data_IF_000649153718
#
_entry.id   IF_000649153718
#
_cell.length_a   1.000
_cell.length_b   1.000
_cell.length_c   1.000
_cell.angle_alpha   90.00
_cell.angle_beta   90.00
_cell.angle_gamma   90.00
#
_symmetry.space_group_name_H-M   'P 1'
#
loop_
_entity.id
_entity.type
_entity.pdbx_description
1 polymer ?
#
# COMPACT_ATOMS: atom_id res chain seq x y z
N UNK A 1 71.91 -28.54 28.04
CA UNK A 1 71.15 -27.74 27.66
C UNK A 1 69.58 -26.56 28.19
N UNK A 2 70.36 -25.31 28.34
CA UNK A 2 69.90 -24.73 27.65
C UNK A 2 68.21 -23.69 27.91
N UNK A 3 68.66 -22.64 28.71
CA UNK A 3 67.60 -21.44 28.87
C UNK A 3 66.42 -21.40 29.99
N UNK A 4 66.44 -20.28 30.65
CA UNK A 4 66.22 -19.67 31.33
C UNK A 4 64.29 -18.82 30.63
N UNK A 5 63.68 -18.98 31.09
CA UNK A 5 62.66 -17.91 30.81
C UNK A 5 61.56 -17.23 31.92
N UNK A 6 61.85 -16.15 32.71
CA UNK A 6 61.10 -15.88 33.37
C UNK A 6 59.88 -14.83 32.33
N UNK A 7 58.65 -15.53 33.15
CA UNK A 7 57.61 -14.44 32.72
C UNK A 7 56.43 -14.30 33.78
N UNK A 8 57.05 -12.76 33.91
CA UNK A 8 55.90 -11.82 34.67
C UNK A 8 55.09 -11.92 33.72
N UNK A 9 53.61 -11.83 33.64
CA UNK A 9 52.59 -11.25 32.87
C UNK A 9 51.52 -10.18 33.91
N UNK A 10 52.08 -9.12 34.23
CA UNK A 10 51.89 -8.13 34.95
C UNK A 10 49.96 -8.40 34.14
N UNK A 11 49.08 -8.46 34.83
CA UNK A 11 47.55 -8.21 34.44
C UNK A 11 47.17 -6.64 34.23
N UNK A 12 47.70 -6.13 32.85
CA UNK A 12 46.91 -4.93 32.46
C UNK A 12 45.70 -4.83 32.68
N UNK A 13 45.13 -3.74 33.35
CA UNK A 13 44.33 -3.36 33.45
C UNK A 13 43.31 -2.14 32.28
N UNK A 14 42.40 -3.30 32.06
CA UNK A 14 41.70 -2.91 31.14
C UNK A 14 40.76 -1.61 31.33
N UNK A 15 41.69 -0.10 31.38
CA UNK A 15 41.07 1.23 31.30
C UNK A 15 39.95 1.69 30.45
N UNK A 16 38.44 1.06 30.33
CA UNK A 16 37.55 1.04 29.39
C UNK A 16 37.69 2.62 29.29
N UNK A 17 37.51 3.49 28.91
CA UNK A 17 37.85 5.11 28.02
C UNK A 17 36.39 4.65 27.73
N UNK A 18 35.31 5.02 28.03
CA UNK A 18 33.95 5.52 27.55
C UNK A 18 34.08 6.86 26.85
N UNK A 19 34.66 6.86 25.77
CA UNK A 19 34.69 8.18 25.11
C UNK A 19 33.33 8.14 24.51
N UNK A 20 32.55 9.26 25.54
CA UNK A 20 31.18 9.70 24.92
C UNK A 20 31.61 11.18 24.40
N UNK A 21 31.45 11.20 22.62
CA UNK A 21 31.40 12.48 22.22
C UNK A 21 30.53 13.14 22.33
N UNK A 22 30.40 13.78 22.81
CA UNK A 22 29.36 14.94 22.67
C UNK A 22 29.53 15.78 21.74
N UNK A 23 28.83 15.29 20.30
CA UNK A 23 28.45 16.41 19.65
C UNK A 23 27.59 16.93 19.76
N UNK A 24 28.19 18.29 20.02
CA UNK A 24 27.16 19.80 20.10
C UNK A 24 25.64 19.79 18.66
N UNK A 25 24.48 19.80 19.49
CA UNK A 25 23.37 19.74 18.21
C UNK A 25 23.64 21.36 17.39
N UNK A 26 23.82 21.04 15.86
CA UNK A 26 23.61 22.00 15.23
C UNK A 26 21.81 21.90 14.68
N UNK A 27 21.41 23.17 15.03
CA UNK A 27 20.09 23.29 13.96
C UNK A 27 20.22 23.12 12.72
N UNK A 28 19.93 22.30 12.06
CA UNK A 28 20.17 22.53 10.88
C UNK A 28 18.34 21.91 10.28
N UNK A 29 17.80 23.05 10.01
CA UNK A 29 16.29 22.86 9.29
C UNK A 29 16.52 22.35 8.60
N UNK A 30 15.80 20.54 9.03
CA UNK A 30 15.58 19.35 7.78
C UNK A 30 14.68 19.50 7.70
N UNK A 31 14.36 19.74 6.31
CA UNK A 31 13.28 19.65 5.93
C UNK A 31 12.97 17.77 5.33
N UNK A 32 12.16 17.19 6.55
CA UNK A 32 12.32 15.96 7.11
C UNK A 32 11.16 15.18 5.36
N UNK A 33 12.34 14.92 4.77
CA UNK A 33 11.76 13.77 3.70
C UNK A 33 11.49 12.18 4.83
N UNK A 34 10.29 11.96 4.97
CA UNK A 34 10.02 11.08 6.39
C UNK A 34 10.05 9.98 5.70
N UNK A 35 10.73 9.56 3.94
CA UNK A 35 10.53 8.39 3.34
C UNK A 35 11.79 7.70 3.54
N UNK A 36 12.75 8.37 3.98
CA UNK A 36 14.23 7.72 4.42
C UNK A 36 14.45 6.77 5.44
N UNK A 37 14.05 7.11 6.34
CA UNK A 37 14.11 6.48 7.98
C UNK A 37 13.43 5.58 8.28
N UNK A 38 11.89 4.91 7.16
CA UNK A 38 10.51 4.21 7.35
C UNK A 38 11.37 2.75 7.20
N UNK A 39 11.15 1.85 7.60
CA UNK A 39 11.04 0.30 7.87
C UNK A 39 11.26 -0.18 6.52
N UNK A 40 12.17 -1.28 5.46
CA UNK A 40 12.02 -1.54 4.27
C UNK A 40 10.57 -1.98 4.04
N UNK A 41 9.65 -3.01 4.96
CA UNK A 41 8.28 -3.01 4.31
C UNK A 41 6.91 -1.68 4.23
N UNK A 42 7.77 -0.86 4.81
CA UNK A 42 7.00 0.89 4.09
C UNK A 42 7.10 1.47 3.24
N UNK A 43 8.79 1.22 2.73
CA UNK A 43 9.11 1.28 1.69
C UNK A 43 9.08 0.98 0.19
N UNK A 44 8.65 0.03 0.51
CA UNK A 44 8.71 -0.85 -0.49
C UNK A 44 6.84 -0.82 -0.66
N UNK A 45 6.30 -1.14 0.33
CA UNK A 45 4.84 -0.82 0.26
C UNK A 45 4.65 0.58 -0.51
N UNK A 46 4.29 1.51 -0.19
CA UNK A 46 4.10 2.69 -0.46
C UNK A 46 5.15 3.42 -1.83
N UNK A 47 5.92 2.42 -2.40
CA UNK A 47 6.74 2.68 -3.76
C UNK A 47 5.50 2.05 -4.94
N UNK A 48 5.41 0.35 -4.33
CA UNK A 48 4.34 -0.17 -5.28
C UNK A 48 2.69 -0.12 -5.12
N UNK A 49 2.32 0.79 -4.27
CA UNK A 49 0.81 1.10 -3.95
C UNK A 49 0.61 2.31 -4.29
N UNK A 50 1.79 3.35 -4.72
CA UNK A 50 1.49 5.04 -5.23
C UNK A 50 1.93 4.44 -6.84
N UNK A 51 2.58 3.69 -7.31
CA UNK A 51 3.20 3.52 -8.86
C UNK A 51 1.49 2.86 -8.95
N UNK A 52 0.62 1.80 -7.96
CA UNK A 52 -0.71 1.73 -8.51
C UNK A 52 -1.79 2.55 -8.98
N UNK A 53 -2.06 3.31 -8.23
CA UNK A 53 -2.64 4.44 -7.35
C UNK A 53 -2.60 5.55 -8.43
N UNK A 54 -1.40 5.56 -9.49
CA UNK A 54 -1.00 6.31 -10.77
C UNK A 54 -2.16 6.17 -12.03
N UNK A 55 -2.59 4.05 -11.73
CA UNK A 55 -2.94 3.47 -12.75
C UNK A 55 -4.13 3.24 -12.47
N UNK A 56 -4.89 3.92 -11.65
CA UNK A 56 -5.90 4.02 -10.70
C UNK A 56 -7.34 4.45 -11.96
N UNK A 57 -6.70 4.92 -13.23
CA UNK A 57 -7.54 5.84 -13.82
C UNK A 57 -8.76 7.43 -13.35
N UNK A 58 -8.00 8.43 -13.64
CA UNK A 58 -8.65 9.32 -14.23
C UNK A 58 -7.53 10.49 -15.30
N UNK A 59 -6.39 10.28 -14.78
CA UNK A 59 -5.37 11.11 -15.67
C UNK A 59 -4.48 10.11 -15.91
N UNK A 60 -4.55 8.76 -16.09
CA UNK A 60 -3.19 7.77 -16.18
C UNK A 60 -3.98 6.22 -16.84
N UNK A 61 -3.07 5.35 -16.64
CA UNK A 61 -3.79 4.15 -17.02
C UNK A 61 -5.31 3.51 -16.35
N UNK A 62 -5.89 2.87 -17.06
CA UNK A 62 -7.13 2.44 -16.23
C UNK A 62 -6.91 1.20 -15.83
N UNK A 63 -7.26 1.01 -14.64
CA UNK A 63 -7.12 -0.41 -13.55
C UNK A 63 -7.43 -1.40 -14.44
N UNK A 64 -8.43 -1.44 -15.72
CA UNK A 64 -8.35 -2.25 -16.44
C UNK A 64 -7.71 -2.31 -17.80
N UNK A 65 -6.89 -1.78 -17.78
CA UNK A 65 -5.55 -2.01 -18.91
C UNK A 65 -4.84 -2.51 -19.01
N UNK A 66 -4.49 -3.31 -20.52
CA UNK A 66 -3.76 -4.51 -20.59
C UNK A 66 -2.53 -4.10 -20.03
N UNK A 67 -1.70 -3.12 -20.04
CA UNK A 67 -0.54 -2.28 -19.56
C UNK A 67 -0.42 -2.62 -17.90
N UNK A 68 -1.65 -2.25 -17.42
CA UNK A 68 -1.69 -2.02 -15.46
C UNK A 68 -1.78 -3.43 -15.47
N UNK A 69 -2.75 -4.62 -16.27
CA UNK A 69 -2.90 -6.08 -15.67
C UNK A 69 -1.35 -6.38 -15.47
N UNK A 70 -0.40 -6.61 -16.79
CA UNK A 70 0.92 -7.01 -17.47
C UNK A 70 1.37 -6.13 -16.02
N UNK A 71 1.64 -5.07 -15.62
CA UNK A 71 2.43 -4.76 -14.54
C UNK A 71 2.01 -5.08 -13.33
N UNK A 72 0.84 -5.16 -12.80
CA UNK A 72 0.15 -6.28 -11.25
C UNK A 72 0.91 -7.49 -11.62
N UNK A 73 0.30 -8.21 -12.62
CA UNK A 73 0.41 -9.86 -12.55
C UNK A 73 2.39 -10.09 -12.79
N UNK A 74 3.10 -9.22 -13.81
CA UNK A 74 4.13 -9.45 -13.18
C UNK A 74 5.17 -8.92 -12.06
N UNK A 75 4.92 -8.01 -11.41
CA UNK A 75 5.72 -7.77 -10.28
C UNK A 75 5.46 -8.81 -9.12
N UNK A 76 6.38 -8.81 -9.03
CA UNK A 76 6.63 -9.70 -7.57
C UNK A 76 6.77 -8.97 -6.24
N UNK A 77 6.81 -7.72 -6.30
CA UNK A 77 6.06 -7.07 -5.28
C UNK A 77 4.51 -7.27 -4.52
N UNK A 78 3.68 -8.04 -5.12
CA UNK A 78 2.65 -8.20 -5.03
C UNK A 78 2.15 -9.59 -4.54
N UNK A 79 1.24 -10.20 -3.30
CA UNK A 79 1.09 -11.69 -3.21
C UNK A 79 0.20 -12.40 -4.06
N UNK A 80 0.23 -13.76 -4.32
CA UNK A 80 -1.19 -13.76 -5.55
C UNK A 80 -2.89 -13.90 -4.75
N UNK A 81 -2.37 -13.57 -3.26
CA UNK A 81 -4.07 -13.43 -2.82
C UNK A 81 -4.37 -11.84 -2.91
N UNK A 82 -3.15 -10.47 -3.02
CA UNK A 82 -3.22 -9.55 -3.88
C UNK A 82 -3.98 -9.43 -5.30
N UNK A 83 -3.28 -10.37 -6.26
CA UNK A 83 -3.40 -10.27 -7.47
C UNK A 83 -5.00 -11.30 -7.80
N UNK A 84 -5.58 -12.08 -7.24
CA UNK A 84 -6.59 -12.89 -7.09
C UNK A 84 -7.66 -11.80 -7.17
N UNK A 85 -7.40 -11.13 -5.62
CA UNK A 85 -8.58 -9.78 -5.70
C UNK A 85 -8.57 -8.81 -6.57
N UNK A 86 -7.42 -8.74 -7.03
CA UNK A 86 -6.88 -7.53 -8.25
C UNK A 86 -8.03 -8.25 -8.79
N UNK A 87 -7.99 -9.01 -9.74
CA UNK A 87 -8.76 -9.68 -10.93
C UNK A 87 -10.23 -9.41 -10.82
N UNK A 88 -10.89 -9.67 -9.00
CA UNK A 88 -12.26 -9.64 -9.57
C UNK A 88 -12.60 -8.05 -9.92
N UNK A 89 -11.64 -6.97 -9.10
CA UNK A 89 -11.75 -6.02 -9.90
C UNK A 89 -11.87 -5.78 -10.84
N UNK A 90 -11.07 -6.14 -12.10
CA UNK A 90 -10.64 -6.13 -13.55
C UNK A 90 -12.04 -6.70 -14.09
N UNK A 91 -12.39 -7.89 -13.08
CA UNK A 91 -13.81 -8.73 -13.82
C UNK A 91 -15.19 -7.65 -13.89
N UNK A 92 -14.87 -7.11 -12.16
CA UNK A 92 -16.30 -6.36 -12.08
C UNK A 92 -16.32 -4.65 -12.56
N UNK A 93 -15.41 -4.32 -12.83
CA UNK A 93 -14.56 -3.29 -13.74
C UNK A 93 -15.26 -3.24 -15.10
N UNK A 94 -14.89 -4.60 -15.42
CA UNK A 94 -15.86 -4.97 -16.84
C UNK A 94 -17.20 -5.16 -16.83
N UNK A 95 -17.80 -4.66 -16.33
CA UNK A 95 -18.91 -4.70 -16.37
C UNK A 95 -19.77 -3.69 -16.95
N UNK A 96 -19.21 -2.58 -17.58
CA UNK A 96 -19.63 -1.60 -18.19
C UNK A 96 -20.19 -1.72 -18.55
N UNK A 97 -20.96 -2.45 -19.17
CA UNK A 97 -22.29 -2.65 -19.28
C UNK A 97 -23.41 -2.63 -18.62
N UNK A 98 -22.99 -2.19 -17.28
CA UNK A 98 -24.98 -2.07 -16.84
C UNK A 98 -24.29 -0.61 -16.67
N UNK A 99 -25.87 0.11 -16.69
CA UNK A 99 -25.91 1.20 -16.76
C UNK A 99 -25.30 2.14 -15.73
N UNK A 100 -24.56 3.27 -15.74
CA UNK A 100 -24.30 4.35 -15.10
C UNK A 100 -25.25 4.63 -14.77
N UNK A 101 -24.72 5.00 -12.74
CA UNK A 101 -26.31 5.69 -11.92
C UNK A 101 -26.46 7.39 -12.58
N UNK A 102 -25.55 7.89 -13.22
CA UNK A 102 -26.12 9.55 -13.99
C UNK A 102 -27.76 9.05 -14.52
N UNK A 103 -28.48 9.79 -13.99
CA UNK A 103 -29.41 10.02 -14.49
C UNK A 103 -29.73 10.01 -15.90
N UNK A 104 -29.06 10.34 -16.83
CA UNK A 104 -28.90 10.34 -18.43
C UNK A 104 -27.81 9.51 -19.14
N UNK A 105 -27.99 8.33 -18.22
CA UNK A 105 -26.85 6.67 -19.43
C UNK A 105 -27.72 7.29 -20.54
N UNK A 106 -27.09 7.35 -21.76
CA UNK A 106 -27.47 7.70 -23.33
C UNK A 106 -27.53 6.32 -23.99
N UNK A 107 -26.70 5.41 -22.93
CA UNK A 107 -26.01 3.95 -23.55
C UNK A 107 -27.69 3.24 -23.67
N UNK A 108 -28.20 2.69 -25.00
CA UNK A 108 -29.38 2.31 -25.20
C UNK A 108 -29.23 0.62 -24.64
N UNK A 109 -27.98 0.30 -24.88
CA UNK A 109 -28.02 -1.02 -24.55
C UNK A 109 -27.29 -1.62 -23.45
N UNK A 110 -27.61 -0.38 -22.34
CA UNK A 110 -26.82 -0.70 -21.25
C UNK A 110 -27.78 -1.92 -20.33
N UNK A 111 -27.63 -2.49 -19.18
CA UNK A 111 -28.00 -3.43 -18.47
C UNK A 111 -28.75 -2.90 -17.18
N UNK A 112 -30.27 -2.39 -16.96
CA UNK A 112 -30.36 -1.79 -15.61
C UNK A 112 -29.54 -2.81 -14.27
N UNK A 113 -28.95 -2.03 -13.67
CA UNK A 113 -28.75 -3.19 -12.06
C UNK A 113 -29.66 -3.90 -11.69
N UNK A 114 -30.98 -2.93 -11.43
CA UNK A 114 -32.12 -3.96 -11.28
C UNK A 114 -32.57 -5.11 -12.14
N UNK A 115 -32.12 -4.95 -13.18
CA UNK A 115 -31.82 -6.57 -14.35
C UNK A 115 -31.12 -7.43 -14.04
N UNK A 116 -29.91 -7.07 -13.18
CA UNK A 116 -28.92 -8.33 -13.05
C UNK A 116 -29.74 -9.29 -11.74
N UNK A 117 -29.06 -10.43 -11.86
CA UNK A 117 -29.38 -11.79 -11.11
C UNK A 117 -28.74 -11.22 -9.52
N UNK A 118 -29.25 -12.05 -8.35
CA UNK A 118 -28.67 -11.17 -7.08
C UNK A 118 -27.49 -11.96 -7.21
N UNK A 119 -26.64 -12.30 -7.61
CA UNK A 119 -25.04 -12.88 -7.81
C UNK A 119 -24.53 -11.83 -8.53
N UNK A 120 -24.89 -11.25 -9.72
CA UNK A 120 -24.37 -10.40 -10.02
C UNK A 120 -24.41 -8.96 -9.48
N UNK A 121 -25.36 -8.74 -8.98
CA UNK A 121 -25.95 -7.60 -8.01
C UNK A 121 -24.51 -8.00 -7.07
N UNK A 122 -24.42 -8.14 -5.95
CA UNK A 122 -23.48 -9.05 -5.39
C UNK A 122 -22.31 -8.26 -5.36
N UNK A 123 -21.87 -8.99 -6.49
CA UNK A 123 -20.86 -8.92 -7.32
C UNK A 123 -20.02 -7.84 -7.69
N UNK A 124 -21.13 -6.75 -8.69
CA UNK A 124 -20.99 -5.28 -8.81
C UNK A 124 -20.81 -4.58 -7.99
N UNK A 125 -21.83 -5.08 -6.65
CA UNK A 125 -22.06 -3.66 -5.47
C UNK A 125 -20.62 -4.05 -4.68
N UNK A 126 -19.73 -5.29 -4.63
CA UNK A 126 -18.16 -5.44 -4.60
C UNK A 126 -17.41 -4.75 -5.28
N UNK A 127 -17.43 -5.00 -6.54
CA UNK A 127 -15.99 -5.05 -7.46
C UNK A 127 -16.21 -3.73 -8.48
N UNK A 128 -17.63 -3.26 -9.07
CA UNK A 128 -17.79 -2.69 -9.83
C UNK A 128 -17.16 -1.06 -9.88
N UNK A 129 -16.47 -0.60 -8.82
CA UNK A 129 -16.03 0.33 -8.11
C UNK A 129 -14.45 -0.22 -8.42
N UNK A 130 -13.95 1.28 -8.47
CA UNK A 130 -12.59 1.72 -8.12
C UNK A 130 -11.52 1.44 -7.23
N UNK A 131 -10.92 0.25 -6.25
CA UNK A 131 -10.81 0.06 -4.99
C UNK A 131 -10.31 1.38 -4.21
N UNK A 132 -9.59 2.39 -5.02
CA UNK A 132 -9.41 3.50 -4.31
C UNK A 132 -10.48 5.18 -3.98
N UNK A 133 -11.50 4.44 -4.92
CA UNK A 133 -12.05 5.49 -4.38
C UNK A 133 -12.49 6.32 -3.37
N UNK A 134 -12.29 7.51 -3.18
CA UNK A 134 -13.63 8.42 -2.05
C UNK A 134 -14.99 8.93 -2.38
N UNK A 135 -15.87 8.31 -2.64
CA UNK A 135 -16.73 8.58 -3.70
C UNK A 135 -16.66 8.80 -5.16
N UNK A 136 -16.42 9.86 -5.28
CA UNK A 136 -16.14 9.85 -7.14
C UNK A 136 -15.03 10.07 -7.55
N UNK A 137 -13.86 10.75 -6.19
CA UNK A 137 -12.58 11.04 -6.54
C UNK A 137 -11.16 10.21 -5.44
N UNK A 138 -10.35 10.00 -6.02
CA UNK A 138 -9.50 9.46 -5.49
C UNK A 138 -7.81 10.34 -5.13
N UNK A 139 -6.99 9.87 -3.71
CA UNK A 139 -6.05 11.22 -4.26
C UNK A 139 -4.96 10.94 -4.69
N UNK A 140 -3.88 11.69 -5.82
CA UNK A 140 -2.78 11.19 -6.30
C UNK A 140 -1.87 9.99 -5.67
N UNK A 141 -1.92 10.62 -4.63
CA UNK A 141 -1.00 8.97 -3.77
C UNK A 141 -1.14 8.85 -2.38
N UNK A 142 -0.49 8.05 -1.40
CA UNK A 142 -0.88 8.35 -0.01
C UNK A 142 0.53 8.41 0.53
N UNK A 143 0.74 9.20 1.74
CA UNK A 143 1.55 8.93 2.58
C UNK A 143 1.65 8.48 3.98
N UNK A 144 2.54 8.03 4.66
CA UNK A 144 2.73 7.51 5.36
C UNK A 144 2.36 7.67 7.22
N UNK A 145 1.59 7.04 7.81
CA UNK A 145 1.40 8.00 9.02
C UNK A 145 1.36 7.23 10.11
N UNK A 146 1.51 5.36 10.25
CA UNK A 146 1.79 4.47 11.38
C UNK A 146 2.24 3.07 10.52
N UNK A 147 3.37 2.49 11.13
CA UNK A 147 3.21 1.17 10.78
C UNK A 147 2.64 0.05 12.26
N UNK A 148 2.30 -1.07 12.13
CA UNK A 148 2.30 -1.52 12.82
C UNK A 148 2.39 -3.10 12.20
N UNK A 149 3.74 -3.02 12.73
CA UNK A 149 4.76 -4.79 12.91
C UNK A 149 4.10 -6.02 13.08
N UNK A 150 3.45 -6.20 14.02
CA UNK A 150 2.57 -7.06 14.96
C UNK A 150 1.90 -8.08 13.85
N UNK A 151 1.02 -7.01 12.75
CA UNK A 151 -0.17 -7.73 12.27
C UNK A 151 -0.06 -7.13 10.66
N UNK A 152 1.32 -6.55 10.26
CA UNK A 152 1.51 -6.22 8.99
C UNK A 152 0.77 -4.77 8.46
N UNK A 153 0.21 -3.66 8.82
CA UNK A 153 -0.62 -2.87 8.71
C UNK A 153 0.32 -1.86 8.93
N UNK A 154 -0.40 -1.18 7.51
CA UNK A 154 0.49 0.51 7.47
C UNK A 154 -0.33 0.96 6.99
N UNK A 155 -0.79 2.13 7.98
CA UNK A 155 -1.71 3.35 7.67
C UNK A 155 -1.31 4.39 6.96
N UNK A 156 -1.95 5.23 6.13
CA UNK A 156 -1.74 6.12 5.21
C UNK A 156 -2.36 7.06 5.09
N UNK A 157 -2.59 8.45 4.54
CA UNK A 157 -3.50 9.43 4.42
C UNK A 157 -3.48 9.72 2.87
N UNK A 158 -4.02 10.11 1.78
CA UNK A 158 -4.23 10.89 1.16
C UNK A 158 -3.49 11.92 0.97
N UNK A 159 -2.45 11.99 -0.07
CA UNK A 159 -1.72 13.21 0.23
C UNK A 159 -2.49 14.26 -0.73
N UNK A 160 -2.63 15.90 0.71
CA UNK A 160 -3.20 17.09 0.40
C UNK A 160 -4.51 16.80 0.88
N UNK A 161 -4.99 15.19 0.75
CA UNK A 161 -6.22 15.23 1.36
C UNK A 161 -6.71 15.43 3.00
N UNK A 162 -5.38 15.19 3.70
CA UNK A 162 -5.53 14.95 4.97
C UNK A 162 -6.08 13.15 5.72
N UNK A 163 -7.14 13.74 6.59
CA UNK A 163 -7.11 12.66 7.33
C UNK A 163 -8.47 12.06 7.33
N UNK A 164 -9.35 13.28 6.26
CA UNK A 164 -11.05 12.68 5.21
C UNK A 164 -10.37 11.53 4.43
N UNK A 165 -8.80 10.96 4.05
CA UNK A 165 -8.78 9.63 2.83
C UNK A 165 -8.03 8.91 4.19
N UNK A 166 -8.56 7.80 4.87
CA UNK A 166 -7.10 7.06 5.39
C UNK A 166 -7.33 5.85 4.57
N UNK A 167 -6.02 5.23 4.26
CA UNK A 167 -6.07 3.62 3.59
C UNK A 167 -5.26 3.24 4.52
N UNK A 168 -5.44 1.43 4.17
CA UNK A 168 -4.76 0.59 5.28
C UNK A 168 -3.87 -0.19 3.65
N UNK A 169 -2.48 -0.48 3.96
CA UNK A 169 -1.80 -1.37 2.89
C UNK A 169 -1.37 -2.48 4.18
N UNK A 170 -1.70 -4.05 3.65
CA UNK A 170 -1.39 -5.21 4.14
C UNK A 170 0.04 -5.48 3.49
N UNK A 171 0.58 -5.68 4.68
CA UNK A 171 2.22 -6.49 3.68
C UNK A 171 2.57 -7.64 4.54
N UNK A 172 2.92 -8.19 4.00
CA UNK A 172 4.00 -10.05 4.41
C UNK A 172 5.07 -10.16 3.96
N UNK A 173 6.02 -10.53 4.65
CA UNK A 173 6.96 -11.43 4.23
C UNK A 173 7.78 -12.89 3.88
N UNK A 174 7.03 -12.84 2.26
CA UNK A 174 7.71 -14.10 1.84
C UNK A 174 9.19 -14.48 1.57
N UNK A 175 9.84 -15.36 1.93
CA UNK A 175 10.81 -15.83 1.55
C UNK A 175 11.34 -14.83 1.83
N UNK A 176 11.69 -14.10 2.81
CA UNK A 176 12.93 -12.34 3.18
C UNK A 176 12.27 -11.50 2.34
N UNK A 177 11.12 -11.68 1.59
CA UNK A 177 10.76 -10.08 0.50
C UNK A 177 9.58 -9.98 1.20
N UNK A 178 9.41 -8.76 1.21
CA UNK A 178 8.37 -7.90 1.55
C UNK A 178 7.76 -7.14 0.91
N UNK A 179 6.29 -7.72 0.22
CA UNK A 179 5.04 -7.96 -0.41
C UNK A 179 3.64 -7.21 -0.22
N UNK A 180 2.98 -6.42 -0.76
CA UNK A 180 1.63 -6.30 -0.73
C UNK A 180 0.77 -6.99 -0.21
N UNK A 181 0.02 -6.91 0.53
CA UNK A 181 -0.91 -8.67 0.28
C UNK A 181 -2.32 -7.88 -0.01
N UNK A 182 -2.62 -6.70 0.58
CA UNK A 182 -3.87 -5.97 0.65
C UNK A 182 -3.45 -4.09 0.27
N UNK A 183 -4.44 -3.65 -0.29
CA UNK A 183 -4.52 -2.48 -0.52
C UNK A 183 -5.74 -1.12 -0.77
N UNK A 184 -6.21 -0.72 0.07
CA UNK A 184 -7.35 0.17 0.18
C UNK A 184 -8.76 -0.66 0.34
N UNK A 185 -9.45 -1.13 -1.04
CA UNK A 185 -10.49 -2.44 -0.98
C UNK A 185 -9.97 -3.72 -1.39
N UNK A 186 -8.43 -3.71 -2.23
CA UNK A 186 -8.08 -4.57 -2.30
C UNK A 186 -7.60 -5.49 -1.18
N UNK A 187 -7.94 -7.04 -1.06
CA UNK A 187 -7.22 -7.72 0.08
C UNK A 187 -7.30 -7.05 1.23
N UNK A 188 -8.42 -6.23 1.72
CA UNK A 188 -8.64 -5.56 2.97
C UNK A 188 -9.81 -5.71 3.55
N UNK A 189 -9.61 -6.19 4.65
CA UNK A 189 -11.01 -6.30 5.37
C UNK A 189 -12.14 -5.64 5.60
N UNK A 190 -13.35 -5.29 5.08
CA UNK A 190 -14.16 -4.20 5.24
C UNK A 190 -14.03 -3.53 6.26
N UNK A 191 -14.26 -3.92 7.42
CA UNK A 191 -13.80 -3.21 8.91
C UNK A 191 -12.95 -2.31 8.67
N UNK A 192 -11.63 -2.46 7.83
CA UNK A 192 -10.57 -1.72 7.54
C UNK A 192 -10.92 -0.29 6.62
N UNK A 193 -11.51 -0.39 6.31
CA UNK A 193 -12.20 0.08 4.54
C UNK A 193 -13.15 1.70 4.92
N UNK A 194 -13.38 1.66 6.42
CA UNK A 194 -14.15 2.86 6.87
C UNK A 194 -13.38 4.08 6.20
N UNK A 195 -12.14 4.11 6.03
CA UNK A 195 -11.23 5.63 6.15
C UNK A 195 -11.28 6.10 4.40
N UNK A 196 -12.04 5.40 3.71
CA UNK A 196 -11.85 5.61 2.24
C UNK A 196 -13.71 5.68 2.17
N UNK A 197 -14.58 6.12 2.52
CA UNK A 197 -15.64 6.59 2.64
C UNK A 197 -16.59 5.76 2.26
N UNK A 198 -17.66 5.90 1.36
CA UNK A 198 -18.84 4.85 0.89
C UNK A 198 -18.29 5.11 -0.91
N UNK A 199 -18.32 3.58 -1.10
CA UNK A 199 -18.49 3.99 -2.66
C UNK A 199 -20.33 3.98 -3.18
N UNK A 200 -20.49 5.42 -3.45
CA UNK A 200 -21.83 5.98 -4.08
C UNK A 200 -21.77 4.58 -5.39
N UNK A 201 -22.96 4.06 -5.48
CA UNK A 201 -23.38 3.47 -6.96
C UNK A 201 -23.50 4.98 -7.97
#
# INVERSE_FOLDING_TARGET
>A
MKKIFCLAIVLAVFVNVNTFSASKKSNSTKNSSSVQNQPEAVKVALNVVNSLMKRNGFNGPSLISSETQDWVYGNSRFTDDFKTEYSNYVTGLNMDYVCSEDVDDERPDCVSYEDLSYEEQVFYDKYGFYPFLSGQDYPDAVEFVRYNEKDGYIITRGKGWGDSYTMYIKVVNEDGQWKVDGAARINIPKHLQTGLGPTYR
#
